data_IF_723965002772
#
_entry.id   IF_723965002772
#
_cell.length_a   1.000
_cell.length_b   1.000
_cell.length_c   1.000
_cell.angle_alpha   90.00
_cell.angle_beta   90.00
_cell.angle_gamma   90.00
#
_symmetry.space_group_name_H-M   'P 1'
#
loop_
_entity.id
_entity.type
_entity.pdbx_description
1 polymer ?
#
# COMPACT_ATOMS: atom_id res chain seq x y z
N UNK A 1 22.06 -6.12 8.76
CA UNK A 1 21.47 -5.53 7.40
C UNK A 1 19.86 -5.47 7.84
N UNK A 2 19.62 -4.45 7.67
CA UNK A 2 18.59 -3.44 7.88
C UNK A 2 17.48 -4.15 6.45
N UNK A 3 16.64 -5.30 6.77
CA UNK A 3 15.78 -6.09 5.89
C UNK A 3 15.13 -4.85 5.36
N UNK A 4 15.14 -5.20 3.93
CA UNK A 4 14.48 -3.81 2.75
C UNK A 4 13.06 -3.84 3.47
N UNK A 5 12.34 -3.12 4.16
CA UNK A 5 11.14 -3.03 4.22
C UNK A 5 10.65 -3.31 2.32
N UNK A 6 9.55 -4.58 2.42
CA UNK A 6 9.32 -4.56 0.91
C UNK A 6 8.30 -3.47 0.48
N UNK A 7 7.09 -3.54 1.81
CA UNK A 7 6.27 -2.51 1.13
C UNK A 7 6.38 -0.78 1.49
N UNK A 8 7.72 -0.48 0.88
CA UNK A 8 8.13 1.12 0.31
C UNK A 8 7.74 1.03 -0.98
N UNK A 9 7.03 -0.08 -1.81
CA UNK A 9 7.15 -0.01 -3.38
C UNK A 9 6.73 1.39 -4.26
N UNK A 10 6.20 2.45 -3.65
CA UNK A 10 5.95 3.68 -3.95
C UNK A 10 6.61 4.82 -3.76
N UNK A 11 7.90 4.54 -2.88
CA UNK A 11 8.92 4.94 -2.64
C UNK A 11 9.47 5.97 -3.78
N UNK A 12 9.69 5.78 -4.90
CA UNK A 12 9.99 6.04 -5.68
C UNK A 12 9.17 7.40 -6.71
N UNK A 13 7.71 7.05 -6.93
CA UNK A 13 6.49 7.98 -7.15
C UNK A 13 6.09 8.86 -5.65
N UNK A 14 6.50 9.00 -4.32
CA UNK A 14 6.32 10.03 -3.67
C UNK A 14 5.37 10.96 -4.29
N UNK A 15 6.37 11.97 -4.75
CA UNK A 15 5.78 13.08 -5.09
C UNK A 15 4.73 13.52 -6.33
N UNK A 16 4.25 12.30 -7.20
CA UNK A 16 3.17 12.21 -7.36
C UNK A 16 2.00 11.87 -6.26
N UNK A 17 2.51 11.00 -5.84
CA UNK A 17 1.33 10.50 -4.77
C UNK A 17 0.84 11.58 -3.60
N UNK A 18 2.03 12.25 -3.53
CA UNK A 18 1.68 13.50 -2.60
C UNK A 18 0.36 14.83 -3.31
N UNK A 19 0.81 14.53 -4.78
CA UNK A 19 -0.36 15.39 -5.63
C UNK A 19 -1.72 14.36 -5.60
N UNK A 20 -1.91 13.50 -5.80
CA UNK A 20 -3.35 12.45 -5.77
C UNK A 20 -3.92 12.94 -4.71
N UNK A 21 -2.95 12.87 -3.16
CA UNK A 21 -3.38 12.99 -1.72
C UNK A 21 -4.17 14.47 -1.71
N UNK A 22 -3.81 15.10 -2.34
CA UNK A 22 -4.61 16.54 -2.21
C UNK A 22 -5.52 16.72 -3.34
N UNK A 23 -5.52 16.30 -4.57
CA UNK A 23 -6.68 16.66 -5.53
C UNK A 23 -7.92 15.48 -5.43
N UNK A 24 -7.48 14.30 -4.68
CA UNK A 24 -8.06 12.99 -4.58
C UNK A 24 -8.79 12.65 -3.48
N UNK A 25 -9.46 12.74 -2.46
CA UNK A 25 -10.10 12.44 -1.00
C UNK A 25 -9.91 10.74 -1.37
N UNK A 26 -10.52 10.18 -2.43
CA UNK A 26 -10.94 8.86 -2.87
C UNK A 26 -8.99 8.28 -2.77
N UNK A 27 -8.25 8.66 -3.81
CA UNK A 27 -6.54 8.24 -3.73
C UNK A 27 -6.21 8.25 -2.04
N UNK A 28 -6.40 9.28 -1.24
CA UNK A 28 -5.87 9.77 -0.40
C UNK A 28 -6.42 8.61 0.52
N UNK A 29 -7.42 8.01 0.66
CA UNK A 29 -8.30 7.06 1.54
C UNK A 29 -7.42 5.93 0.84
N UNK A 30 -7.03 5.09 -0.34
CA UNK A 30 -6.77 4.39 -0.46
C UNK A 30 -5.07 3.99 -0.11
N UNK A 31 -4.59 4.96 -0.62
CA UNK A 31 -3.42 5.19 0.15
C UNK A 31 -3.17 5.06 1.20
N UNK A 32 -3.66 5.28 1.98
CA UNK A 32 -3.69 5.55 3.73
C UNK A 32 -4.30 3.97 4.07
N UNK A 33 -4.94 3.60 3.25
CA UNK A 33 -5.20 2.04 3.55
C UNK A 33 -3.88 1.12 3.12
N UNK A 34 -3.45 1.11 2.45
CA UNK A 34 -2.15 0.60 2.04
C UNK A 34 -1.60 0.74 2.60
N UNK A 35 -1.02 1.66 3.45
CA UNK A 35 0.12 2.13 4.29
C UNK A 35 -0.41 1.33 6.14
N UNK A 36 -1.71 1.54 6.26
CA UNK A 36 -2.06 1.10 7.59
C UNK A 36 -1.53 -0.69 7.10
N UNK A 37 -2.26 -1.16 5.84
CA UNK A 37 -1.81 -2.61 5.92
C UNK A 37 -0.84 -3.41 5.80
N UNK A 38 0.43 -2.43 4.84
CA UNK A 38 1.58 -2.82 4.65
C UNK A 38 2.15 -3.13 5.79
N UNK A 39 2.07 -1.64 6.77
CA UNK A 39 3.06 -1.80 8.40
C UNK A 39 2.53 -2.64 9.23
N UNK A 40 0.86 -3.15 8.94
CA UNK A 40 0.24 -3.86 9.64
C UNK A 40 0.61 -5.54 9.13
N UNK A 41 1.37 -5.97 8.07
CA UNK A 41 1.58 -7.00 7.23
C UNK A 41 2.92 -7.03 7.85
N UNK A 42 4.04 -6.07 7.75
CA UNK A 42 5.08 -6.24 8.12
C UNK A 42 5.28 -6.64 10.01
N UNK A 43 4.13 -5.88 10.55
CA UNK A 43 4.50 -6.58 11.76
C UNK A 43 4.08 -8.12 11.96
N UNK A 44 3.02 -8.50 11.61
CA UNK A 44 2.31 -9.62 11.18
C UNK A 44 3.59 -10.73 10.69
N UNK A 45 4.75 -10.51 10.10
CA UNK A 45 5.85 -11.39 9.26
C UNK A 45 6.50 -11.04 10.70
N UNK A 46 7.26 -10.31 11.84
CA UNK A 46 8.16 -9.78 12.09
C UNK A 46 8.00 -9.85 13.81
N UNK A 47 7.00 -9.97 13.93
CA UNK A 47 6.42 -10.45 15.53
C UNK A 47 6.59 -11.44 15.77
N UNK A 48 6.70 -12.34 16.98
CA UNK A 48 6.85 -13.44 18.15
C UNK A 48 5.63 -14.17 18.01
N UNK A 49 4.93 -13.82 17.54
CA UNK A 49 3.18 -13.85 17.60
C UNK A 49 3.21 -14.61 17.02
N UNK A 50 2.90 -16.22 17.41
CA UNK A 50 2.98 -17.75 17.10
C UNK A 50 1.51 -18.53 16.93
N UNK A 51 0.26 -17.66 17.21
CA UNK A 51 -0.97 -17.90 17.10
C UNK A 51 -1.98 -17.23 15.85
N UNK A 52 -1.14 -16.70 15.24
CA UNK A 52 -2.28 -16.20 13.64
C UNK A 52 -2.13 -17.29 12.81
N UNK A 53 -3.70 -17.73 12.31
CA UNK A 53 -3.72 -18.20 11.60
C UNK A 53 -3.35 -17.90 9.66
N UNK A 54 -2.47 -18.95 9.03
CA UNK A 54 -2.22 -18.93 8.07
C UNK A 54 -2.99 -18.31 6.71
N UNK A 55 -4.05 -18.63 6.96
CA UNK A 55 -5.72 -18.16 6.18
C UNK A 55 -5.82 -16.69 6.42
N UNK A 56 -5.64 -16.02 7.60
CA UNK A 56 -5.77 -14.72 8.01
C UNK A 56 -4.25 -14.04 7.47
N UNK A 57 -3.26 -14.46 7.31
CA UNK A 57 -1.92 -13.83 7.14
C UNK A 57 -2.26 -13.63 5.63
N UNK A 58 -2.52 -14.62 5.27
CA UNK A 58 -2.85 -14.51 3.76
C UNK A 58 -3.88 -13.67 2.68
N UNK A 59 -5.40 -13.60 3.79
CA UNK A 59 -6.03 -12.60 3.66
C UNK A 59 -5.68 -11.02 3.49
N UNK A 60 -4.73 -11.13 4.54
CA UNK A 60 -4.01 -9.17 4.58
C UNK A 60 -3.18 -9.38 3.56
N UNK A 61 -2.41 -9.96 3.33
CA UNK A 61 -1.10 -10.23 1.82
C UNK A 61 -2.29 -9.88 0.50
N UNK A 62 -3.34 -10.93 0.67
CA UNK A 62 -4.28 -10.41 -0.83
C UNK A 62 -4.89 -8.85 -0.78
N UNK A 63 -5.68 -8.18 0.28
CA UNK A 63 -6.04 -7.23 0.67
C UNK A 63 -5.00 -6.23 -0.16
N UNK A 64 -3.69 -5.73 0.78
CA UNK A 64 -2.42 -5.32 -0.03
C UNK A 64 -2.25 -5.40 -1.00
N UNK A 65 -1.92 -6.12 -1.63
CA UNK A 65 -1.88 -6.55 -3.21
C UNK A 65 -2.31 -5.65 -4.26
N UNK A 66 -4.35 -5.77 -3.53
CA UNK A 66 -5.56 -5.36 -4.01
C UNK A 66 -5.38 -3.71 -4.33
N UNK A 67 -4.92 -2.98 -2.80
CA UNK A 67 -4.57 -2.24 -2.51
C UNK A 67 -3.25 -1.32 -3.68
N UNK A 68 -2.43 -1.92 -3.51
CA UNK A 68 -1.21 -2.09 -4.49
C UNK A 68 -1.60 -1.40 -6.30
N UNK A 69 -2.42 -3.06 -6.58
CA UNK A 69 -3.07 -2.82 -7.91
C UNK A 69 -3.43 -1.20 -8.10
N UNK A 70 -4.78 -1.42 -7.07
CA UNK A 70 -5.23 0.35 -7.57
C UNK A 70 -4.22 1.22 -7.54
N UNK A 71 -3.52 1.36 -6.19
CA UNK A 71 -2.64 2.59 -6.80
C UNK A 71 -1.55 2.39 -7.92
N UNK A 72 -1.49 1.39 -8.31
CA UNK A 72 -0.51 1.18 -9.23
C UNK A 72 -1.13 1.84 -10.76
N UNK A 73 -2.81 1.40 -10.96
CA UNK A 73 -3.29 2.23 -11.72
C UNK A 73 -3.21 3.49 -11.74
N UNK A 74 -3.39 4.22 -10.50
CA UNK A 74 -3.96 6.13 -10.46
C UNK A 74 -2.58 6.30 -10.78
N UNK A 75 -1.09 5.86 -10.65
CA UNK A 75 -0.27 5.91 -10.92
C UNK A 75 0.29 5.82 -12.21
N UNK A 76 -0.71 5.19 -13.12
CA UNK A 76 0.00 4.90 -14.58
C UNK A 76 -1.37 5.83 -14.92
N UNK A 77 -2.26 6.20 -14.69
CA UNK A 77 -3.23 7.19 -15.30
C UNK A 77 -2.59 8.62 -15.10
N UNK A 78 -2.24 8.59 -16.83
CA UNK A 78 -1.66 9.91 -17.73
C UNK A 78 -2.35 10.81 -17.52
N UNK A 79 -3.67 10.28 -17.30
CA UNK A 79 -5.18 11.12 -18.35
C UNK A 79 -5.74 12.40 -17.57
N UNK A 80 -5.29 11.52 -15.92
CA UNK A 80 -6.16 12.72 -14.59
C UNK A 80 -5.63 14.33 -15.38
N UNK A 81 -4.81 14.90 -16.09
CA UNK A 81 -4.40 16.16 -16.22
C UNK A 81 -5.64 16.62 -17.45
N UNK A 82 -6.19 15.97 -18.25
CA UNK A 82 -7.02 16.47 -19.63
C UNK A 82 -8.71 16.47 -19.34
N UNK A 83 -9.61 16.76 -18.15
CA UNK A 83 -10.12 17.39 -18.46
C UNK A 83 -11.24 18.27 -18.31
#
# INVERSE_FOLDING_TARGET
>A
MNPQRPYRKFKPQQAKIDELEKSSPRFKRIYSEYELMSDELWNLENSDISNIPDDFLNAVKLQTEYLEEEIDDWLLDENNTLQ
#
